data_IF_766732247647
#
_entry.id   IF_766732247647
#
_cell.length_a   1.000
_cell.length_b   1.000
_cell.length_c   1.000
_cell.angle_alpha   90.00
_cell.angle_beta   90.00
_cell.angle_gamma   90.00
#
_symmetry.space_group_name_H-M   'P 1'
#
loop_
_entity.id
_entity.type
_entity.pdbx_description
1 polymer ?
#
# COMPACT_ATOMS: atom_id res chain seq x y z
N UNK A 1 5.30 -19.10 14.94
CA UNK A 1 4.92 -17.75 14.39
C UNK A 1 4.31 -18.46 13.15
N UNK A 2 3.00 -18.46 12.69
CA UNK A 2 2.17 -18.96 11.61
C UNK A 2 2.80 -17.98 10.69
N UNK A 3 2.69 -16.10 11.07
CA UNK A 3 3.08 -15.29 9.93
C UNK A 3 3.81 -14.64 9.82
N UNK A 4 5.03 -14.41 8.78
CA UNK A 4 5.85 -13.33 9.39
C UNK A 4 5.58 -11.71 9.13
N UNK A 5 4.22 -11.67 8.06
CA UNK A 5 3.78 -10.34 8.25
C UNK A 5 1.60 -10.71 8.22
N UNK A 6 0.93 -9.40 8.81
CA UNK A 6 -0.66 -9.82 8.89
C UNK A 6 -0.48 -8.32 8.18
N UNK A 7 -1.59 -8.39 6.59
CA UNK A 7 -1.63 -6.57 6.31
C UNK A 7 -2.97 -6.67 6.26
N UNK A 8 -3.25 -5.38 6.20
CA UNK A 8 -4.95 -5.00 7.11
C UNK A 8 -5.38 -3.49 5.59
N UNK A 9 -6.70 -4.25 5.02
CA UNK A 9 -7.37 -3.12 4.64
C UNK A 9 -7.79 -3.48 3.55
N UNK A 10 -8.17 -2.68 2.15
CA UNK A 10 -8.77 -2.90 0.84
C UNK A 10 -8.38 -4.37 -0.05
N UNK A 11 -9.22 -4.95 -0.33
CA UNK A 11 -8.98 -5.81 -1.88
C UNK A 11 -10.09 -5.38 -2.92
N UNK A 12 -9.66 -5.65 -4.22
CA UNK A 12 -10.47 -5.60 -5.24
C UNK A 12 -10.26 -6.57 -6.43
N UNK A 13 -10.58 -6.28 -7.72
CA UNK A 13 -10.00 -7.01 -8.97
C UNK A 13 -10.52 -5.58 -9.62
N UNK A 14 -8.24 -5.66 -10.40
CA UNK A 14 -8.47 -4.42 -10.91
C UNK A 14 -8.14 -4.80 -12.14
N UNK A 15 -8.96 -4.02 -12.94
CA UNK A 15 -8.91 -4.77 -14.70
C UNK A 15 -8.13 -3.23 -15.58
N UNK A 16 -6.62 -4.08 -16.18
CA UNK A 16 -5.88 -3.15 -16.53
C UNK A 16 -5.74 -2.85 -18.05
N UNK A 17 -6.03 -1.82 -18.57
CA UNK A 17 -6.51 -1.55 -20.43
C UNK A 17 -5.02 -2.56 -20.96
N UNK A 18 -5.39 -3.18 -21.65
CA UNK A 18 -4.08 -3.68 -22.89
C UNK A 18 -3.63 -2.84 -24.11
N UNK A 19 -4.76 -1.91 -24.19
CA UNK A 19 -4.23 -1.00 -25.22
C UNK A 19 -3.34 0.24 -24.26
N UNK A 20 -2.21 0.22 -24.23
CA UNK A 20 -1.51 1.16 -23.87
C UNK A 20 -1.23 2.36 -24.73
N UNK A 21 -1.36 3.18 -23.82
CA UNK A 21 -1.37 4.85 -24.48
C UNK A 21 -2.92 5.28 -25.37
N UNK A 22 -3.77 4.16 -25.19
CA UNK A 22 -5.58 4.85 -25.42
C UNK A 22 -5.94 5.58 -24.37
N UNK A 23 -6.65 6.48 -25.16
CA UNK A 23 -7.67 7.38 -24.62
C UNK A 23 -8.49 6.69 -23.58
N UNK A 24 -9.03 6.44 -22.67
CA UNK A 24 -10.26 5.74 -21.82
C UNK A 24 -10.84 5.42 -22.91
N UNK A 25 -11.92 5.97 -23.43
CA UNK A 25 -12.72 5.68 -24.07
C UNK A 25 -12.71 4.57 -25.57
N UNK A 26 -11.17 4.81 -25.59
CA UNK A 26 -10.84 4.14 -27.17
C UNK A 26 -10.02 2.66 -26.26
N UNK A 27 -10.63 2.26 -25.34
CA UNK A 27 -9.95 1.20 -24.75
C UNK A 27 -10.77 -0.12 -25.38
N UNK A 28 -10.53 -1.16 -26.00
CA UNK A 28 -10.98 -2.61 -26.36
C UNK A 28 -10.66 -3.42 -25.70
N UNK A 29 -9.85 -3.58 -24.86
CA UNK A 29 -9.60 -5.27 -24.30
C UNK A 29 -8.70 -4.78 -22.75
N UNK A 30 -9.06 -5.46 -22.03
CA UNK A 30 -8.94 -4.84 -20.47
C UNK A 30 -7.94 -6.80 -20.07
N UNK A 31 -7.21 -6.82 -18.88
CA UNK A 31 -6.58 -7.79 -18.24
C UNK A 31 -7.09 -7.89 -17.03
N UNK A 32 -7.64 -8.54 -16.23
CA UNK A 32 -8.04 -8.97 -15.11
C UNK A 32 -6.53 -8.97 -14.20
N UNK A 33 -6.52 -8.47 -12.79
CA UNK A 33 -5.73 -8.74 -11.49
C UNK A 33 -6.51 -8.78 -10.31
N UNK A 34 -5.66 -9.35 -9.48
CA UNK A 34 -6.04 -8.77 -8.02
C UNK A 34 -5.24 -7.59 -7.58
N UNK A 35 -5.98 -6.86 -6.70
CA UNK A 35 -6.05 -5.00 -6.31
C UNK A 35 -5.98 -5.07 -5.00
N UNK A 36 -5.69 -3.69 -4.72
CA UNK A 36 -6.11 -3.53 -2.98
C UNK A 36 -4.60 -3.28 -2.39
N UNK A 37 -3.89 -1.91 -2.08
CA UNK A 37 -2.85 -1.75 -1.27
C UNK A 37 -1.86 -2.59 -0.51
N UNK A 38 -3.09 -3.01 0.52
CA UNK A 38 -2.80 -4.17 1.36
C UNK A 38 -2.48 -5.85 0.71
N UNK A 39 -3.19 -6.29 0.00
CA UNK A 39 -3.29 -7.22 -0.82
C UNK A 39 -1.70 -7.28 -1.61
N UNK A 40 -1.76 -6.42 -2.81
CA UNK A 40 -0.87 -6.14 -3.56
C UNK A 40 0.40 -6.29 -2.28
N UNK A 41 0.90 -5.84 -1.55
CA UNK A 41 1.89 -5.90 0.05
C UNK A 41 2.06 -7.18 0.02
N UNK A 42 0.93 -7.71 0.47
CA UNK A 42 1.04 -9.02 1.31
C UNK A 42 1.25 -10.13 -0.12
N UNK A 43 0.81 -9.91 -1.39
CA UNK A 43 1.51 -10.88 -1.95
C UNK A 43 2.82 -10.52 -2.29
N UNK A 44 2.69 -9.70 -2.95
CA UNK A 44 4.45 -9.50 -3.21
C UNK A 44 5.69 -10.04 -1.95
N UNK A 45 5.43 -9.57 -0.46
CA UNK A 45 6.06 -10.44 0.61
C UNK A 45 5.83 -11.50 0.38
N UNK A 46 4.85 -12.03 -0.36
CA UNK A 46 4.88 -14.03 -0.40
C UNK A 46 5.61 -14.17 -1.49
N UNK A 47 5.66 -13.61 -2.68
CA UNK A 47 6.76 -13.49 -3.80
C UNK A 47 7.98 -13.88 -3.57
N UNK A 48 8.50 -12.84 -2.24
CA UNK A 48 9.71 -12.69 -2.11
C UNK A 48 10.26 -13.78 -0.75
N UNK A 49 9.65 -14.44 -0.30
CA UNK A 49 9.55 -15.79 0.64
C UNK A 49 8.93 -15.53 1.31
N UNK A 50 8.75 -14.58 2.37
CA UNK A 50 7.70 -14.30 3.78
C UNK A 50 6.10 -15.26 3.61
N UNK A 51 6.07 -15.38 5.02
CA UNK A 51 4.38 -16.31 4.82
C UNK A 51 3.56 -15.03 5.18
N UNK A 52 2.44 -14.82 5.14
CA UNK A 52 1.59 -13.25 4.92
C UNK A 52 0.08 -14.01 5.11
N UNK A 53 -0.36 -13.08 5.45
CA UNK A 53 -1.84 -13.11 6.02
C UNK A 53 -2.64 -12.02 5.20
N UNK A 54 -3.76 -11.69 5.13
CA UNK A 54 -4.61 -10.87 4.87
C UNK A 54 -5.76 -10.22 5.65
N UNK A 55 -6.29 -9.38 6.18
CA UNK A 55 -7.04 -9.45 7.02
C UNK A 55 -8.21 -7.88 6.23
N UNK A 56 -8.68 -8.51 5.14
CA UNK A 56 -9.85 -7.85 4.28
C UNK A 56 -11.14 -7.99 4.16
N UNK A 57 -11.90 -7.96 3.12
CA UNK A 57 -13.28 -8.38 3.41
C UNK A 57 -13.98 -8.81 2.09
N UNK A 58 -14.82 -9.78 1.47
CA UNK A 58 -15.34 -9.68 -0.10
C UNK A 58 -16.55 -10.03 0.21
N UNK A 59 -17.64 -9.40 -1.10
CA UNK A 59 -18.87 -9.60 -0.86
C UNK A 59 -19.29 -11.03 -1.14
N UNK A 60 -20.19 -11.33 -1.43
CA UNK A 60 -21.12 -12.59 -1.59
C UNK A 60 -21.63 -12.80 -3.07
N UNK A 61 -20.14 -12.53 -3.87
CA UNK A 61 -20.36 -12.30 -5.46
C UNK A 61 -19.27 -12.86 -6.21
N UNK A 62 -18.49 -12.81 -7.66
CA UNK A 62 -17.75 -13.91 -8.03
C UNK A 62 -16.75 -12.59 -8.34
N UNK A 63 -16.54 -11.51 -8.01
CA UNK A 63 -15.61 -10.70 -7.67
C UNK A 63 -14.47 -11.06 -6.46
N UNK A 64 -15.68 -11.71 -5.61
CA UNK A 64 -15.19 -11.74 -4.38
C UNK A 64 -14.40 -13.35 -4.28
N UNK A 65 -14.87 -13.99 -5.15
CA UNK A 65 -14.40 -15.63 -5.14
C UNK A 65 -12.97 -15.22 -6.23
N UNK A 66 -13.05 -14.22 -6.96
CA UNK A 66 -11.84 -14.20 -8.22
C UNK A 66 -10.94 -13.84 -6.74
N UNK A 67 -10.96 -12.55 -5.67
CA UNK A 67 -10.03 -12.14 -4.78
C UNK A 67 -9.45 -13.89 -3.87
N UNK A 68 -10.54 -14.53 -3.12
CA UNK A 68 -10.23 -15.53 -2.34
C UNK A 68 -9.18 -16.72 -3.72
N UNK A 69 -9.55 -17.05 -4.72
CA UNK A 69 -8.76 -17.84 -5.47
C UNK A 69 -7.74 -17.25 -5.59
N UNK A 70 -7.39 -15.89 -6.45
CA UNK A 70 -6.03 -15.71 -6.69
C UNK A 70 -4.86 -15.29 -4.94
N UNK A 71 -5.38 -15.15 -4.10
CA UNK A 71 -4.89 -14.96 -2.81
C UNK A 71 -4.07 -16.63 -2.77
N UNK A 72 -4.80 -17.57 -2.60
CA UNK A 72 -4.89 -18.89 -2.33
C UNK A 72 -4.31 -19.43 -3.51
N UNK A 73 -4.09 -19.01 -4.61
CA UNK A 73 -2.84 -19.33 -5.67
C UNK A 73 -1.82 -18.65 -5.41
N UNK A 74 -1.87 -17.48 -5.04
CA UNK A 74 -0.09 -16.81 -4.62
C UNK A 74 0.09 -17.05 -3.35
N UNK A 75 -0.22 -18.32 -2.68
CA UNK A 75 0.02 -18.39 -1.12
C UNK A 75 -0.51 -17.57 -0.51
N UNK A 76 -0.90 -16.48 -0.24
CA UNK A 76 -1.08 -15.74 0.81
C UNK A 76 -2.22 -16.42 1.98
N UNK A 77 -2.48 -16.45 2.95
CA UNK A 77 -3.47 -16.59 3.73
C UNK A 77 -4.48 -15.89 4.01
N UNK A 78 -5.87 -16.38 3.45
CA UNK A 78 -7.88 -15.88 3.25
C UNK A 78 -8.20 -16.35 4.90
N UNK A 79 -7.28 -17.04 6.02
CA UNK A 79 -8.01 -16.97 6.88
C UNK A 79 -8.87 -16.20 7.98
N UNK A 80 -8.11 -15.08 7.35
CA UNK A 80 -8.86 -13.65 8.35
C UNK A 80 -9.84 -12.61 7.33
N UNK A 81 -10.26 -13.26 6.30
CA UNK A 81 -11.04 -12.84 4.71
C UNK A 81 -12.46 -13.27 5.28
N UNK A 82 -13.69 -12.58 6.09
CA UNK A 82 -14.50 -12.65 5.75
C UNK A 82 -15.44 -12.30 4.51
N UNK A 83 -16.99 -13.18 3.82
CA UNK A 83 -17.83 -12.73 3.03
C UNK A 83 -18.80 -11.92 4.21
N UNK A 84 -18.69 -10.72 3.50
CA UNK A 84 -20.24 -9.61 4.57
C UNK A 84 -20.90 -9.70 3.52
N UNK A 85 -22.30 -10.24 3.67
CA UNK A 85 -23.61 -9.67 3.31
C UNK A 85 -23.90 -8.67 2.68
N UNK A 86 -24.83 -8.33 1.65
CA UNK A 86 -25.38 -7.16 1.11
C UNK A 86 -24.28 -5.72 0.77
N UNK A 87 -22.70 -6.34 0.58
CA UNK A 87 -21.73 -5.72 0.05
C UNK A 87 -21.59 -6.00 -1.32
N UNK A 88 -20.73 -5.31 -2.17
CA UNK A 88 -20.28 -5.73 -3.68
C UNK A 88 -18.61 -5.64 -3.41
N UNK A 89 -17.75 -7.12 -3.75
CA UNK A 89 -16.83 -6.76 -3.84
C UNK A 89 -16.17 -5.37 -4.65
N UNK A 90 -14.54 -4.84 -4.65
CA UNK A 90 -14.69 -3.76 -5.50
C UNK A 90 -14.09 -4.54 -6.56
N UNK A 91 -14.36 -3.25 -7.48
CA UNK A 91 -13.87 -3.42 -9.02
C UNK A 91 -12.84 -2.15 -9.56
N UNK A 92 -11.78 -1.78 -9.88
CA UNK A 92 -11.42 -0.62 -10.52
C UNK A 92 -10.79 -1.02 -12.21
N UNK A 93 -11.11 -0.17 -12.39
CA UNK A 93 -10.73 -0.11 -13.79
C UNK A 93 -9.60 0.81 -14.52
N UNK A 94 -8.56 0.31 -14.91
CA UNK A 94 -7.26 1.34 -15.35
C UNK A 94 -6.58 1.99 -16.51
N UNK A 95 -7.18 2.63 -16.82
CA UNK A 95 -6.00 3.28 -18.36
C UNK A 95 -4.86 2.82 -17.76
N UNK A 96 -3.98 3.08 -19.18
CA UNK A 96 -2.46 2.98 -18.99
C UNK A 96 -1.89 4.00 -20.36
N UNK A 97 -1.25 5.30 -19.77
CA UNK A 97 -1.15 6.24 -20.78
C UNK A 97 -0.22 6.65 -20.45
N UNK A 98 1.26 6.00 -20.64
CA UNK A 98 2.76 6.37 -19.91
C UNK A 98 3.14 7.60 -20.36
N UNK A 99 4.25 8.89 -19.95
CA UNK A 99 4.43 8.31 -18.81
C UNK A 99 3.49 8.76 -17.79
N UNK A 100 3.00 9.44 -17.77
CA UNK A 100 2.10 10.33 -16.18
C UNK A 100 0.76 10.31 -16.29
N UNK A 101 0.36 9.56 -17.15
CA UNK A 101 -1.66 9.55 -16.97
C UNK A 101 -2.35 8.20 -16.88
N UNK A 102 -2.68 7.99 -15.66
CA UNK A 102 -3.43 6.82 -15.17
C UNK A 102 -4.64 7.12 -14.99
N UNK A 103 -5.60 6.86 -15.60
CA UNK A 103 -6.93 7.17 -15.17
C UNK A 103 -7.47 5.83 -14.31
N UNK A 104 -7.89 5.92 -13.24
CA UNK A 104 -8.63 5.02 -12.43
C UNK A 104 -10.29 5.22 -12.22
N UNK A 105 -11.18 4.21 -12.40
CA UNK A 105 -12.19 4.47 -11.63
C UNK A 105 -12.28 3.28 -11.24
N UNK A 106 -12.92 3.95 -10.21
CA UNK A 106 -13.71 2.56 -8.66
C UNK A 106 -14.87 2.62 -8.33
N UNK A 107 -15.28 1.11 -8.26
CA UNK A 107 -16.38 0.79 -7.95
C UNK A 107 -16.57 -0.01 -7.03
N UNK A 108 -16.87 1.00 -5.81
CA UNK A 108 -16.62 0.56 -4.25
C UNK A 108 -17.31 1.48 -3.51
N UNK A 109 -18.93 2.00 -3.44
CA UNK A 109 -19.47 2.55 -3.01
C UNK A 109 -19.71 1.75 -1.71
N UNK A 110 -20.38 0.66 -1.87
CA UNK A 110 -20.80 -0.49 -0.90
C UNK A 110 -20.03 -1.54 -0.81
N UNK A 111 -18.37 -1.21 -0.41
CA UNK A 111 -16.91 -2.23 -0.66
C UNK A 111 -17.49 -2.68 0.86
N UNK A 112 -17.06 -4.28 1.16
CA UNK A 112 -16.74 -5.66 2.35
C UNK A 112 -15.75 -4.88 3.18
N UNK A 113 -14.74 -4.40 2.55
CA UNK A 113 -13.93 -3.94 3.43
C UNK A 113 -14.19 -2.65 4.56
N UNK A 114 -14.92 -1.80 3.81
CA UNK A 114 -15.27 -0.53 4.68
C UNK A 114 -16.38 -1.43 5.56
N UNK A 115 -16.47 -2.21 5.89
CA UNK A 115 -17.39 -3.01 7.18
C UNK A 115 -16.86 -3.83 8.13
N UNK A 116 -15.16 -3.79 7.99
CA UNK A 116 -14.51 -4.63 8.94
C UNK A 116 -14.48 -4.36 10.19
N UNK A 117 -14.99 -4.68 11.06
CA UNK A 117 -15.53 -4.16 12.74
C UNK A 117 -14.58 -5.12 13.58
N UNK A 118 -14.88 -4.48 15.04
CA UNK A 118 -14.11 -5.54 15.99
C UNK A 118 -13.65 -6.91 16.10
N UNK A 119 -14.96 -7.65 15.58
CA UNK A 119 -15.19 -9.15 15.54
C UNK A 119 -14.44 -9.70 14.64
N UNK A 120 -14.09 -9.23 13.62
CA UNK A 120 -13.40 -9.48 12.39
C UNK A 120 -11.50 -9.35 13.16
N UNK A 121 -11.27 -8.36 14.15
CA UNK A 121 -10.12 -8.22 14.24
C UNK A 121 -9.82 -9.02 15.61
N UNK A 122 -10.84 -9.54 16.24
CA UNK A 122 -11.02 -10.35 17.27
C UNK A 122 -10.62 -11.97 16.68
N UNK A 123 -10.72 -12.38 15.48
CA UNK A 123 -10.71 -13.58 15.23
C UNK A 123 -9.08 -13.88 15.01
N UNK A 124 -8.26 -12.70 14.92
CA UNK A 124 -7.08 -12.84 15.11
C UNK A 124 -6.12 -12.92 15.88
N UNK A 125 -5.03 -14.14 16.00
CA UNK A 125 -4.36 -14.35 17.33
C UNK A 125 -2.95 -13.59 17.11
N UNK A 126 -3.03 -12.46 17.17
CA UNK A 126 -1.50 -11.05 17.28
C UNK A 126 -0.37 -12.29 17.90
N UNK A 127 -0.82 -13.54 18.41
CA UNK A 127 0.74 -13.57 18.71
C UNK A 127 1.46 -14.69 17.66
N UNK A 128 0.84 -15.19 16.92
CA UNK A 128 0.91 -16.30 15.74
C UNK A 128 1.49 -14.75 14.62
N UNK A 129 1.59 -13.63 14.90
CA UNK A 129 2.04 -12.38 13.84
C UNK A 129 3.60 -12.10 14.12
N UNK A 130 4.29 -12.09 13.39
CA UNK A 130 5.60 -11.30 13.61
C UNK A 130 5.34 -9.42 13.61
N UNK A 131 4.64 -9.27 12.47
CA UNK A 131 5.00 -7.92 12.05
C UNK A 131 3.45 -7.43 11.50
N UNK A 132 2.78 -6.13 11.70
CA UNK A 132 1.29 -6.00 11.23
C UNK A 132 1.51 -4.58 10.41
N UNK A 133 0.88 -4.98 9.23
CA UNK A 133 0.71 -3.22 8.27
C UNK A 133 -0.67 -2.73 8.22
N UNK A 134 -0.72 -1.66 8.25
CA UNK A 134 -2.22 -0.96 8.09
C UNK A 134 -1.61 -0.42 6.70
N UNK A 135 -2.67 0.10 6.09
CA UNK A 135 -3.10 1.16 4.88
C UNK A 135 -3.61 2.27 5.07
N UNK A 136 -3.68 3.07 4.99
CA UNK A 136 -4.34 4.99 5.61
C UNK A 136 -5.52 4.26 4.49
N UNK A 137 -6.36 3.70 3.74
CA UNK A 137 -7.61 3.74 3.24
C UNK A 137 -8.35 3.31 4.27
N UNK A 138 -8.27 2.35 5.09
CA UNK A 138 -9.14 1.51 6.04
C UNK A 138 -9.11 2.51 6.84
N UNK A 139 -8.67 3.59 7.13
CA UNK A 139 -8.75 4.78 8.05
C UNK A 139 -10.00 5.42 7.73
N UNK A 140 -10.33 5.67 6.22
CA UNK A 140 -11.23 6.68 6.29
C UNK A 140 -12.97 6.73 6.23
N UNK A 141 -13.19 5.58 6.56
CA UNK A 141 -14.43 5.53 7.24
C UNK A 141 -15.20 4.43 8.32
N UNK A 142 -15.90 4.84 9.16
CA UNK A 142 -16.76 3.53 9.69
C UNK A 142 -17.18 2.41 9.52
N UNK A 143 -17.33 1.26 9.98
CA UNK A 143 -16.77 0.95 11.33
C UNK A 143 -15.01 0.36 10.95
N UNK A 144 -14.19 0.42 10.13
CA UNK A 144 -13.40 -0.17 9.74
C UNK A 144 -11.95 0.84 9.67
N UNK A 145 -12.25 2.12 9.95
CA UNK A 145 -11.42 3.52 11.10
C UNK A 145 -11.07 2.48 12.34
N UNK A 146 -12.56 2.57 13.15
CA UNK A 146 -12.66 1.67 14.32
C UNK A 146 -11.56 0.60 14.76
N UNK A 147 -11.70 -0.05 13.81
CA UNK A 147 -11.34 -1.68 13.52
C UNK A 147 -9.66 -1.42 13.53
N UNK A 148 -9.24 -0.77 12.70
CA UNK A 148 -7.92 -0.39 12.41
C UNK A 148 -7.07 0.16 13.99
N UNK A 149 -7.16 1.26 14.12
CA UNK A 149 -7.41 1.48 15.75
C UNK A 149 -7.25 0.32 16.81
N UNK A 150 -7.75 -0.49 16.64
CA UNK A 150 -8.38 -1.67 17.82
C UNK A 150 -7.04 -2.27 17.42
N UNK A 151 -7.27 -2.85 15.99
CA UNK A 151 -6.02 -3.86 15.24
C UNK A 151 -4.38 -3.36 15.51
N UNK A 152 -4.34 -2.46 15.56
CA UNK A 152 -2.88 -1.75 15.74
C UNK A 152 -2.55 -1.70 17.24
N UNK A 153 -3.78 -1.31 17.63
CA UNK A 153 -3.05 -1.63 19.65
C UNK A 153 -3.16 -2.98 20.05
N UNK A 154 -3.75 -3.76 19.68
CA UNK A 154 -3.67 -5.44 19.65
C UNK A 154 -2.20 -5.87 19.11
N UNK A 155 -1.69 -5.64 18.13
CA UNK A 155 -0.36 -5.38 17.64
C UNK A 155 0.57 -4.86 18.57
N UNK A 156 0.54 -4.03 18.97
CA UNK A 156 1.39 -2.73 20.01
C UNK A 156 1.00 -3.59 21.06
N UNK A 157 0.17 -4.33 21.55
CA UNK A 157 0.25 -4.92 22.96
C UNK A 157 0.91 -5.89 22.65
N UNK A 158 1.26 -7.13 21.58
CA UNK A 158 2.03 -7.95 21.46
C UNK A 158 3.78 -7.68 21.17
N UNK A 159 3.69 -6.13 21.70
CA UNK A 159 5.37 -5.99 20.96
C UNK A 159 5.51 -6.37 19.28
N UNK A 160 4.59 -6.14 18.68
CA UNK A 160 4.73 -6.32 17.06
C UNK A 160 5.18 -5.14 16.35
N UNK A 161 6.45 -4.84 15.52
CA UNK A 161 6.32 -4.18 14.44
C UNK A 161 5.24 -3.74 13.78
N UNK A 162 4.80 -1.83 14.12
CA UNK A 162 3.76 -1.62 12.93
C UNK A 162 4.03 -0.78 12.17
N UNK A 163 4.19 -1.18 10.84
CA UNK A 163 4.17 -0.44 10.01
C UNK A 163 2.67 0.38 9.21
N UNK A 164 3.04 1.53 8.70
CA UNK A 164 2.15 2.37 7.74
C UNK A 164 2.37 2.80 6.56
N UNK A 165 1.72 2.28 5.12
CA UNK A 165 1.84 3.01 3.89
C UNK A 165 0.37 3.56 4.80
N UNK A 166 0.64 4.99 3.83
CA UNK A 166 -0.18 6.47 3.97
C UNK A 166 -1.24 6.14 3.39
N UNK A 167 -1.15 5.99 1.99
CA UNK A 167 -2.06 5.60 0.98
C UNK A 167 -3.09 6.27 0.75
N UNK A 168 -2.47 7.47 0.92
CA UNK A 168 -3.48 8.62 0.80
C UNK A 168 -4.23 8.38 -0.96
N UNK A 169 -6.15 8.56 -0.63
CA UNK A 169 -7.04 8.79 -1.42
C UNK A 169 -8.02 9.87 -1.40
N UNK A 170 -7.92 10.91 -2.06
CA UNK A 170 -8.53 12.01 -1.88
C UNK A 170 -10.15 11.71 -1.54
N UNK A 171 -10.41 10.39 -2.64
CA UNK A 171 -11.90 10.07 -3.22
C UNK A 171 -12.61 9.24 -2.08
N UNK A 172 -11.62 8.85 -1.24
CA UNK A 172 -11.95 8.11 0.56
C UNK A 172 -12.34 8.80 0.86
N UNK A 173 -12.13 10.22 0.94
CA UNK A 173 -12.66 10.58 2.43
C UNK A 173 -13.78 11.45 2.18
N UNK A 174 -14.56 11.92 2.95
CA UNK A 174 -15.99 12.72 2.67
C UNK A 174 -15.37 14.22 3.19
N UNK A 175 -14.63 13.96 4.00
CA UNK A 175 -13.94 15.79 4.08
C UNK A 175 -12.72 15.32 4.27
N UNK A 176 -11.59 16.40 3.18
CA UNK A 176 -10.12 15.85 3.59
C UNK A 176 -9.81 15.89 4.33
N UNK A 177 -10.16 17.35 5.36
CA UNK A 177 -9.45 17.32 6.75
C UNK A 177 -9.48 16.30 7.71
N UNK A 178 -10.26 15.43 7.38
CA UNK A 178 -10.40 14.29 8.69
C UNK A 178 -9.20 13.41 8.22
N UNK A 179 -8.67 13.39 6.66
CA UNK A 179 -7.46 12.48 6.63
C UNK A 179 -6.55 12.60 7.72
N UNK A 180 -5.89 14.23 7.76
CA UNK A 180 -5.05 14.45 8.29
C UNK A 180 -5.57 14.62 9.85
N UNK A 181 -6.47 14.70 10.68
CA UNK A 181 -6.58 14.34 11.73
C UNK A 181 -6.41 12.97 12.18
N UNK A 182 -7.53 11.78 11.22
CA UNK A 182 -6.83 10.70 11.99
C UNK A 182 -5.71 10.15 11.74
N UNK A 183 -4.90 10.47 10.49
CA UNK A 183 -3.80 10.11 10.36
C UNK A 183 -2.94 10.44 11.61
N UNK A 184 -2.87 11.51 11.91
CA UNK A 184 -2.00 12.05 13.64
C UNK A 184 -2.08 11.28 14.46
N UNK A 185 -3.48 10.86 14.61
CA UNK A 185 -4.41 10.22 15.67
C UNK A 185 -3.76 8.41 15.48
N UNK A 186 -3.35 8.21 14.41
CA UNK A 186 -2.70 6.94 14.26
C UNK A 186 -1.67 6.93 14.33
N UNK A 187 -0.42 7.44 13.91
CA UNK A 187 0.83 7.42 13.72
C UNK A 187 1.27 7.13 15.13
N UNK A 188 0.87 7.31 16.32
CA UNK A 188 2.01 6.88 17.66
C UNK A 188 1.33 5.41 18.09
N UNK A 189 1.06 4.79 17.23
CA UNK A 189 0.59 3.24 17.19
C UNK A 189 1.83 2.33 16.01
N UNK A 190 2.65 3.78 14.83
CA UNK A 190 3.15 3.22 14.04
C UNK A 190 4.81 3.36 14.40
N UNK A 191 5.37 2.30 14.25
CA UNK A 191 6.94 2.16 14.29
C UNK A 191 8.02 2.42 12.79
N UNK A 192 7.17 2.17 11.87
CA UNK A 192 8.01 2.48 10.80
C UNK A 192 6.59 2.97 9.89
N UNK A 193 6.19 4.37 9.20
CA UNK A 193 5.71 4.80 7.95
C UNK A 193 6.11 4.87 6.65
N UNK A 194 5.45 4.98 5.61
CA UNK A 194 6.16 4.66 4.43
C UNK A 194 5.19 5.93 3.71
N UNK A 195 5.00 6.88 2.74
CA UNK A 195 4.87 7.36 2.06
C UNK A 195 5.43 8.16 0.93
N UNK A 196 4.82 8.96 0.22
CA UNK A 196 5.10 10.36 -0.58
C UNK A 196 5.17 11.03 -0.10
N UNK A 197 6.21 12.28 -0.73
CA UNK A 197 5.72 13.63 -0.56
C UNK A 197 4.76 14.28 -0.17
N UNK A 198 3.97 13.88 -1.43
CA UNK A 198 2.14 14.00 -1.81
C UNK A 198 1.21 13.87 -0.69
N UNK A 199 1.75 12.40 -0.59
CA UNK A 199 0.92 11.78 1.21
C UNK A 199 1.46 12.39 2.38
N UNK A 200 2.25 13.19 2.72
CA UNK A 200 2.76 13.50 3.50
C UNK A 200 2.19 14.97 3.62
N UNK A 201 2.26 16.04 2.54
CA UNK A 201 1.68 17.54 2.39
C UNK A 201 0.26 17.07 2.75
N UNK A 202 -0.03 16.30 2.22
CA UNK A 202 -1.78 15.81 2.38
C UNK A 202 -2.62 16.08 3.84
N UNK A 203 -1.47 15.82 4.86
CA UNK A 203 -1.91 15.58 6.43
C UNK A 203 -2.36 17.04 6.72
N UNK A 204 -1.98 18.06 6.06
CA UNK A 204 -1.58 19.42 6.54
C UNK A 204 -2.94 20.01 5.60
N UNK A 205 -3.66 19.60 4.46
CA UNK A 205 -4.63 20.03 3.73
C UNK A 205 -5.66 20.82 4.27
N UNK A 206 -6.07 21.83 4.29
CA UNK A 206 -7.11 22.39 4.98
C UNK A 206 -8.50 22.17 4.22
N UNK A 207 -8.33 22.32 2.75
CA UNK A 207 -9.35 22.41 1.92
C UNK A 207 -9.49 21.58 0.45
N UNK A 208 -10.01 21.38 0.04
CA UNK A 208 -10.32 20.78 -0.97
C UNK A 208 -9.38 21.32 -2.31
N UNK A 209 -9.39 22.72 -2.16
CA UNK A 209 -9.11 23.78 -3.47
C UNK A 209 -7.21 23.06 -3.16
N UNK A 210 -6.77 22.68 -1.88
CA UNK A 210 -5.55 22.74 -1.83
C UNK A 210 -4.70 21.37 -2.30
N UNK A 211 -5.73 20.83 -2.96
CA UNK A 211 -5.27 19.10 -3.85
C UNK A 211 -5.52 19.51 -5.40
N UNK A 212 -4.58 19.65 -6.30
CA UNK A 212 -4.63 19.72 -7.65
C UNK A 212 -4.48 18.21 -8.21
N UNK A 213 -5.53 17.82 -8.93
CA UNK A 213 -5.52 16.01 -9.76
C UNK A 213 -5.16 16.29 -11.45
N UNK A 214 -4.09 16.36 -11.76
CA UNK A 214 -3.75 16.52 -12.99
C UNK A 214 -4.40 15.25 -14.19
N UNK A 215 -4.57 15.32 -14.56
CA UNK A 215 -4.71 14.30 -16.04
C UNK A 215 -5.13 12.78 -15.66
N UNK A 216 -6.26 13.26 -14.22
CA UNK A 216 -6.61 11.98 -13.55
C UNK A 216 -6.41 11.02 -12.77
N UNK A 217 -4.79 11.98 -12.35
CA UNK A 217 -4.03 10.95 -11.99
C UNK A 217 -4.27 11.17 -10.23
N UNK A 218 -5.54 10.47 -9.76
CA UNK A 218 -5.69 10.20 -8.74
C UNK A 218 -4.95 9.65 -7.59
N UNK A 219 -3.77 8.81 -7.81
CA UNK A 219 -2.85 8.23 -7.35
C UNK A 219 -1.39 9.55 -6.84
N UNK A 220 -1.57 10.52 -7.30
CA UNK A 220 -0.28 11.52 -7.40
C UNK A 220 -1.17 12.84 -7.16
N UNK A 221 -1.93 13.41 -6.61
CA UNK A 221 -2.18 14.94 -6.50
C UNK A 221 -1.20 15.76 -6.36
N UNK A 222 -1.19 16.96 -7.07
CA UNK A 222 -0.28 17.92 -6.43
C UNK A 222 -1.04 18.62 -5.44
N UNK A 223 0.02 18.96 -4.47
CA UNK A 223 -0.16 19.09 -2.84
C UNK A 223 0.62 20.09 -2.57
N UNK A 224 0.26 21.39 -2.45
CA UNK A 224 1.02 22.56 -2.00
C UNK A 224 1.35 22.71 -0.18
N UNK A 225 2.37 22.71 0.30
CA UNK A 225 2.76 22.75 1.63
C UNK A 225 3.91 22.47 1.89
N UNK A 226 4.56 22.33 3.28
CA UNK A 226 6.27 22.09 3.71
C UNK A 226 5.98 21.02 4.29
N UNK A 227 7.22 20.43 3.47
CA UNK A 227 7.40 19.15 3.18
C UNK A 227 8.52 18.65 5.02
N UNK A 228 9.01 19.34 5.46
CA UNK A 228 10.10 19.59 6.32
C UNK A 228 9.02 19.41 7.70
N UNK A 229 7.81 20.46 7.44
CA UNK A 229 6.97 20.21 8.98
C UNK A 229 6.06 19.14 8.83
N UNK A 230 6.21 18.80 7.84
CA UNK A 230 5.02 17.11 7.83
C UNK A 230 5.74 16.07 8.32
N UNK A 231 7.16 15.84 7.92
CA UNK A 231 8.07 14.87 8.53
C UNK A 231 8.64 15.40 10.05
N UNK A 232 8.66 16.37 10.30
CA UNK A 232 8.78 16.53 11.68
C UNK A 232 7.48 16.11 12.79
N UNK A 233 6.27 16.30 12.02
CA UNK A 233 4.86 16.31 12.75
C UNK A 233 5.17 14.71 12.77
N UNK A 234 5.30 13.51 11.95
CA UNK A 234 5.20 12.25 11.63
C UNK A 234 6.40 11.52 12.95
N UNK A 235 7.44 12.31 12.88
CA UNK A 235 8.41 11.58 14.01
C UNK A 235 7.99 12.18 15.36
N UNK A 236 7.63 13.37 15.78
CA UNK A 236 7.64 13.84 16.86
C UNK A 236 6.09 13.34 18.01
N UNK A 237 5.41 11.78 16.47
CA UNK A 237 4.68 11.44 16.98
C UNK A 237 5.30 9.89 18.02
N UNK A 238 6.31 9.61 17.86
CA UNK A 238 7.11 8.22 18.63
C UNK A 238 7.60 7.65 17.19
N UNK A 239 7.12 7.75 15.94
CA UNK A 239 7.45 6.90 14.76
C UNK A 239 8.66 6.60 14.99
N UNK A 240 9.56 5.85 15.16
CA UNK A 240 11.10 5.59 13.95
C UNK A 240 12.03 5.43 12.98
N UNK A 241 10.93 5.62 12.37
CA UNK A 241 11.79 5.57 10.80
C UNK A 241 10.35 6.17 9.98
N UNK A 242 10.73 7.03 9.55
CA UNK A 242 9.86 7.54 7.76
C UNK A 242 10.35 7.07 6.94
N UNK A 243 9.86 6.56 5.84
CA UNK A 243 10.59 6.42 4.27
C UNK A 243 9.37 7.03 3.56
N UNK A 244 10.23 8.60 2.78
CA UNK A 244 9.51 9.03 2.03
C UNK A 244 10.05 8.86 0.81
N UNK A 245 9.18 8.35 0.17
CA UNK A 245 9.43 7.66 -1.45
C UNK A 245 9.73 9.02 -2.24
N UNK A 246 10.57 9.22 -3.26
CA UNK A 246 11.06 10.38 -3.81
C UNK A 246 11.19 9.44 -5.81
N UNK A 247 10.10 9.00 -6.11
CA UNK A 247 9.73 8.24 -7.20
C UNK A 247 11.29 7.88 -7.95
N UNK A 248 11.51 7.89 -9.20
CA UNK A 248 12.43 7.65 -9.76
C UNK A 248 14.23 7.80 -8.85
N UNK A 249 14.12 9.02 -7.96
CA UNK A 249 14.90 9.46 -6.88
C UNK A 249 15.44 8.49 -6.01
N UNK A 250 14.60 7.51 -5.66
CA UNK A 250 14.55 6.39 -4.87
C UNK A 250 13.87 6.79 -3.16
N UNK A 251 14.43 6.82 -2.38
CA UNK A 251 13.52 7.21 -0.52
C UNK A 251 14.52 7.78 0.52
N UNK A 252 14.00 8.66 0.65
CA UNK A 252 14.60 9.41 1.75
C UNK A 252 14.21 8.46 3.16
N UNK A 253 15.15 8.20 4.09
CA UNK A 253 14.81 7.36 5.18
C UNK A 253 15.25 8.20 6.36
N UNK A 254 14.63 9.05 7.07
CA UNK A 254 14.08 9.75 8.31
C UNK A 254 14.14 8.97 9.66
N UNK A 255 14.89 9.00 10.32
CA UNK A 255 15.27 8.21 11.97
C UNK A 255 14.31 9.28 13.04
N UNK A 256 14.30 9.13 14.25
CA UNK A 256 13.79 9.56 15.72
C UNK A 256 14.91 10.24 16.11
N UNK A 257 15.86 9.94 15.57
CA UNK A 257 17.09 10.65 15.72
C UNK A 257 17.66 11.75 15.50
N UNK A 258 16.44 11.99 14.18
CA UNK A 258 17.06 13.33 13.72
C UNK A 258 17.87 13.04 12.35
N UNK A 259 18.28 11.48 12.49
CA UNK A 259 19.36 11.30 11.59
C UNK A 259 18.50 10.97 10.05
N UNK A 260 19.16 11.22 8.93
CA UNK A 260 18.39 11.66 7.54
C UNK A 260 19.18 10.30 6.18
N UNK A 261 19.18 9.42 5.88
CA UNK A 261 20.06 8.66 4.78
C UNK A 261 19.30 8.54 3.28
N UNK A 262 20.08 8.87 2.43
CA UNK A 262 18.98 8.78 1.10
C UNK A 262 19.66 7.59 0.23
N UNK A 263 18.87 6.73 0.15
CA UNK A 263 18.71 5.40 -1.06
C UNK A 263 18.18 5.69 -2.24
N UNK A 264 19.27 5.74 -3.30
CA UNK A 264 19.13 5.77 -4.35
C UNK A 264 18.32 4.74 -4.98
N UNK A 265 17.53 5.14 -6.07
CA UNK A 265 16.38 4.54 -7.00
C UNK A 265 17.53 4.03 -7.65
N UNK A 266 16.46 2.75 -8.67
CA UNK A 266 17.18 1.96 -9.92
C UNK A 266 16.20 2.58 -11.31
N UNK A 267 17.65 3.00 -12.31
CA UNK A 267 16.86 3.94 -13.36
C UNK A 267 16.84 2.71 -14.82
N UNK A 268 14.64 2.86 -14.38
CA UNK A 268 13.81 1.96 -15.51
C UNK A 268 13.16 2.54 -16.25
N UNK A 269 12.58 2.18 -17.24
CA UNK A 269 11.50 2.81 -18.64
C UNK A 269 10.42 2.04 -17.92
N UNK A 270 9.44 3.50 -18.22
CA UNK A 270 8.40 3.17 -16.79
C UNK A 270 6.78 2.80 -17.99
N UNK A 271 6.63 1.92 -17.73
CA UNK A 271 5.44 1.20 -18.43
C UNK A 271 4.03 1.55 -17.74
N UNK A 272 4.30 1.29 -16.41
CA UNK A 272 2.74 2.00 -15.61
C UNK A 272 3.54 2.17 -13.86
N UNK A 273 3.05 2.78 -13.40
CA UNK A 273 3.48 3.23 -12.25
C UNK A 273 2.74 2.91 -10.95
N UNK A 274 1.09 2.32 -11.42
CA UNK A 274 0.53 1.59 -10.33
C UNK A 274 0.93 0.41 -9.38
N UNK A 275 0.78 0.32 -8.54
CA UNK A 275 1.69 -0.37 -7.24
C UNK A 275 3.11 -0.28 -6.71
N UNK A 276 3.26 0.34 -7.32
CA UNK A 276 4.86 0.41 -7.18
C UNK A 276 5.39 1.30 -5.64
N UNK A 277 4.29 1.82 -4.72
CA UNK A 277 4.62 1.89 -3.59
C UNK A 277 4.30 0.38 -3.25
N UNK A 278 3.26 -0.37 -3.61
CA UNK A 278 3.07 -1.84 -2.72
C UNK A 278 3.89 -2.65 -2.71
N UNK A 279 4.87 -2.57 -4.07
CA UNK A 279 6.00 -3.39 -4.51
C UNK A 279 7.50 -2.80 -3.30
N UNK A 280 7.30 -1.82 -3.38
CA UNK A 280 8.29 -0.80 -2.59
C UNK A 280 8.02 -1.37 -1.09
N UNK A 281 7.04 -1.25 -0.06
CA UNK A 281 6.44 -2.02 1.26
C UNK A 281 6.52 -3.11 1.36
N UNK A 282 6.52 -3.99 0.04
CA UNK A 282 6.85 -5.67 -0.10
C UNK A 282 8.06 -5.47 0.38
N UNK A 283 9.22 -5.20 -0.44
CA UNK A 283 10.81 -5.31 -0.65
C UNK A 283 10.78 -5.06 1.20
N UNK A 284 10.74 -3.56 1.48
CA UNK A 284 10.70 -3.22 2.46
C UNK A 284 10.64 -3.92 3.53
N UNK A 285 9.77 -4.20 3.77
CA UNK A 285 9.31 -5.52 5.05
C UNK A 285 9.77 -7.01 4.97
N UNK A 286 9.89 -7.06 3.98
CA UNK A 286 10.79 -8.34 3.79
C UNK A 286 12.24 -8.19 4.16
N UNK A 287 13.09 -7.37 3.80
CA UNK A 287 14.46 -6.75 4.12
C UNK A 287 14.41 -6.61 5.97
N UNK A 288 13.88 -6.21 6.33
CA UNK A 288 13.37 -6.10 7.73
C UNK A 288 13.03 -7.17 8.68
N UNK A 289 12.32 -7.88 7.81
CA UNK A 289 11.56 -9.44 8.64
C UNK A 289 12.82 -10.53 8.28
N UNK A 290 13.69 -9.94 7.51
CA UNK A 290 15.02 -10.49 7.44
C UNK A 290 16.68 -10.27 8.30
N UNK A 291 16.01 -8.88 9.34
CA UNK A 291 17.08 -8.43 9.84
C UNK A 291 18.24 -7.84 9.23
N UNK A 292 17.62 -6.94 8.31
CA UNK A 292 18.62 -6.22 7.42
C UNK A 292 18.62 -4.53 7.97
N UNK A 293 19.76 -4.35 7.66
CA UNK A 293 19.66 -2.92 7.87
C UNK A 293 18.77 -1.61 7.03
N UNK A 294 18.57 -0.91 7.13
CA UNK A 294 17.40 -0.03 6.93
C UNK A 294 18.00 0.52 5.26
N UNK A 295 19.16 0.77 5.20
CA UNK A 295 19.88 0.63 3.65
C UNK A 295 19.56 -0.14 3.27
N UNK A 296 20.43 -1.50 3.06
CA UNK A 296 19.53 -2.62 2.65
C UNK A 296 18.24 -3.03 2.28
N UNK A 297 17.51 -2.43 3.42
CA UNK A 297 15.71 -3.17 2.94
C UNK A 297 15.31 -2.29 1.97
N UNK A 298 16.12 -1.00 2.22
CA UNK A 298 15.21 0.45 1.25
C UNK A 298 15.75 0.31 -0.18
N UNK A 299 16.92 -0.54 -0.38
CA UNK A 299 17.52 -0.63 -1.71
C UNK A 299 16.60 -2.09 -2.06
N UNK A 300 16.38 -2.66 -1.84
CA UNK A 300 15.16 -3.93 -2.17
C UNK A 300 14.00 -3.71 -2.18
N UNK A 301 13.69 -2.39 -1.39
CA UNK A 301 11.70 -2.36 -1.60
C UNK A 301 12.10 -0.86 -3.25
N UNK A 302 13.44 -0.17 -3.02
CA UNK A 302 13.24 0.33 -4.37
C UNK A 302 12.99 -0.32 -5.57
N UNK A 303 14.39 -1.27 -5.73
CA UNK A 303 14.34 -2.54 -6.69
C UNK A 303 12.95 -3.39 -6.74
N UNK A 304 12.25 -3.59 -6.09
CA UNK A 304 10.65 -3.65 -5.66
C UNK A 304 9.93 -3.02 -6.66
N UNK A 305 9.73 -1.52 -6.64
CA UNK A 305 9.37 -0.41 -7.11
C UNK A 305 9.89 -0.43 -8.67
N UNK A 306 10.82 -0.51 -8.89
CA UNK A 306 11.52 -0.21 -10.15
C UNK A 306 11.72 -1.39 -11.46
N UNK A 307 11.26 -2.24 -10.61
CA UNK A 307 10.96 -3.65 -11.40
C UNK A 307 9.68 -3.65 -11.72
N UNK A 308 8.62 -3.32 -10.68
CA UNK A 308 7.12 -3.37 -10.91
C UNK A 308 6.78 -2.63 -12.36
N UNK A 309 7.16 -1.31 -12.33
CA UNK A 309 6.62 -0.10 -12.90
C UNK A 309 7.33 -0.69 -14.64
N UNK A 310 8.09 -1.17 -14.90
CA UNK A 310 8.79 -2.24 -16.25
C UNK A 310 7.43 -3.16 -16.53
N UNK A 311 6.37 -3.44 -15.47
CA UNK A 311 5.41 -4.44 -16.26
C UNK A 311 4.24 -3.39 -16.47
N UNK A 312 2.91 -3.97 -17.21
CA UNK A 312 1.46 -3.51 -17.25
C UNK A 312 0.48 -3.70 -16.36
N UNK A 313 0.59 -4.80 -15.17
CA UNK A 313 -0.10 -4.86 -14.33
C UNK A 313 0.80 -4.54 -12.67
N UNK A 314 0.12 -5.08 -11.93
CA UNK A 314 0.28 -4.80 -10.52
C UNK A 314 1.01 -5.73 -9.66
N UNK A 315 -0.12 -6.40 -9.24
CA UNK A 315 -0.04 -7.68 -7.83
C UNK A 315 0.82 -8.50 -8.15
N UNK A 316 0.12 -9.64 -9.15
CA UNK A 316 0.92 -10.49 -9.90
C UNK A 316 2.04 -10.99 -10.80
N UNK A 317 2.29 -9.67 -10.92
CA UNK A 317 3.73 -8.84 -11.59
C UNK A 317 4.54 -8.73 -10.71
N UNK A 318 4.51 -8.63 -9.52
CA UNK A 318 5.62 -8.23 -8.57
C UNK A 318 6.90 -9.70 -8.61
N UNK A 319 7.45 -9.20 -8.42
CA UNK A 319 9.04 -9.97 -8.35
C UNK A 319 9.09 -11.03 -7.13
N UNK A 320 9.60 -12.51 -7.65
CA UNK A 320 10.12 -13.28 -6.19
C UNK A 320 11.57 -13.05 -6.12
N UNK A 321 11.64 -13.60 -5.25
CA UNK A 321 12.98 -13.44 -4.34
C UNK A 321 14.19 -13.72 -5.92
N UNK A 322 14.42 -14.18 -6.71
CA UNK A 322 15.30 -14.59 -7.22
C UNK A 322 15.64 -13.88 -8.64
N UNK A 323 14.16 -13.28 -8.95
CA UNK A 323 13.94 -12.08 -10.05
C UNK A 323 14.43 -10.92 -9.88
N UNK A 324 14.13 -10.47 -8.26
CA UNK A 324 14.35 -9.14 -7.96
C UNK A 324 16.20 -9.33 -7.58
N UNK A 325 16.78 -10.46 -7.03
CA UNK A 325 18.26 -10.39 -6.68
C UNK A 325 19.02 -10.26 -8.11
N UNK A 326 18.43 -11.29 -9.39
CA UNK A 326 19.28 -11.19 -10.89
C UNK A 326 18.83 -9.42 -11.43
N UNK A 327 17.65 -8.87 -11.05
CA UNK A 327 17.86 -7.49 -11.07
C UNK A 327 18.44 -6.60 -10.73
N UNK A 328 18.62 -6.96 -9.34
CA UNK A 328 19.95 -5.99 -8.35
C UNK A 328 20.85 -6.19 -9.34
N UNK A 329 21.67 -7.67 -8.83
CA UNK A 329 23.19 -7.54 -9.48
C UNK A 329 22.97 -7.20 -11.16
N UNK A 330 22.14 -7.28 -12.06
CA UNK A 330 22.17 -6.95 -13.66
C UNK A 330 22.45 -4.76 -13.59
N UNK A 331 22.10 -4.65 -12.25
CA UNK A 331 22.30 -2.88 -12.06
C UNK A 331 23.16 -2.68 -11.05
N UNK A 332 24.31 -3.37 -10.84
CA UNK A 332 25.70 -3.00 -9.68
C UNK A 332 25.25 -3.59 -8.53
N UNK A 333 24.60 -4.79 -8.30
CA UNK A 333 24.66 -4.64 -6.69
C UNK A 333 23.72 -3.68 -5.86
N UNK A 334 23.43 -3.99 -4.73
CA UNK A 334 22.73 -3.30 -3.44
C UNK A 334 23.78 -1.80 -3.13
#
# INVERSE_FOLDING_TARGET
MKYDILTFGRSSIDVYAKDIGAEFVDINEFTASIGGSPVNIAVGAQRLGLKTAVLTAVGPDPVGDFIIHTLNKEGVSTDYIPTIEGTTSTAVICGIIPPDKFPLVFYRDNAPDKKINYDHVDQIDFKNVKSFLMTGTSLAVEPSRSASFYAAQKAKNQNLPVFLDIDFRAISWDDIRSFGITLKEFLPYCDVVMGTEEELLAMNVKSDSDIIIENSSITAPEIQGDLQKSIQQVLDTGVKLLLVKTGPKGVDAYFSDGTKETIPGFPVRVVNVLGAGDAFAAGFIYGYNKGWDTYKSARLANACGAWLVTKQGCCTDAPNNKQIMDFINSKGGF
#
